data_IF_299660244472
#
_entry.id   IF_299660244472
#
_cell.length_a   1.000
_cell.length_b   1.000
_cell.length_c   1.000
_cell.angle_alpha   90.00
_cell.angle_beta   90.00
_cell.angle_gamma   90.00
#
_symmetry.space_group_name_H-M   'P 1'
#
loop_
_entity.id
_entity.type
_entity.pdbx_description
1 polymer ?
#
# COMPACT_ATOMS: atom_id res chain seq x y z
N UNK A 1 -28.15 -18.91 -0.50
CA UNK A 1 -26.81 -19.16 -0.81
C UNK A 1 -27.09 -18.14 -2.05
N UNK A 2 -26.46 -16.77 -1.89
CA UNK A 2 -25.99 -16.30 -3.07
C UNK A 2 -26.91 -15.36 -4.11
N UNK A 3 -26.81 -14.04 -4.21
CA UNK A 3 -25.88 -12.98 -4.53
C UNK A 3 -26.59 -11.39 -4.50
N UNK A 4 -26.80 -10.97 -3.11
CA UNK A 4 -26.26 -9.43 -3.12
C UNK A 4 -26.42 -8.95 -4.21
N UNK A 5 -27.66 -8.17 -4.40
CA UNK A 5 -27.78 -6.81 -5.80
C UNK A 5 -27.46 -5.63 -5.08
N UNK A 6 -26.12 -5.69 -5.18
CA UNK A 6 -24.94 -4.16 -4.86
C UNK A 6 -24.90 -3.62 -6.68
N UNK A 7 -26.22 -2.98 -6.95
CA UNK A 7 -26.48 -2.24 -7.51
C UNK A 7 -25.07 -0.93 -7.27
N UNK A 8 -24.25 -0.93 -8.07
CA UNK A 8 -23.35 0.18 -8.22
C UNK A 8 -23.81 1.48 -7.88
N UNK A 9 -24.00 1.87 -6.85
CA UNK A 9 -24.63 3.07 -6.68
C UNK A 9 -24.12 4.23 -6.98
N UNK A 10 -24.39 4.77 -8.52
CA UNK A 10 -23.29 5.10 -9.15
C UNK A 10 -23.83 6.77 -9.09
N UNK A 11 -23.90 6.80 -7.36
CA UNK A 11 -23.95 8.69 -7.25
C UNK A 11 -22.55 9.06 -7.53
N UNK A 12 -22.81 9.76 -8.68
CA UNK A 12 -21.22 11.40 -8.55
C UNK A 12 -21.53 11.78 -7.07
N UNK A 13 -20.46 11.35 -6.13
CA UNK A 13 -20.38 11.98 -5.02
C UNK A 13 -19.15 13.39 -5.23
N UNK A 14 -19.93 14.04 -4.67
CA UNK A 14 -19.24 15.70 -5.06
C UNK A 14 -18.15 15.78 -4.10
N UNK A 15 -17.10 16.38 -4.60
CA UNK A 15 -16.29 16.90 -4.46
C UNK A 15 -16.15 16.99 -3.03
N UNK A 16 -16.24 17.63 -1.95
CA UNK A 16 -16.22 17.71 -0.45
C UNK A 16 -16.54 16.80 0.30
N UNK A 17 -17.89 15.79 -0.27
CA UNK A 17 -18.74 14.53 0.19
C UNK A 17 -17.50 14.00 0.83
N UNK A 18 -16.32 13.60 -0.58
CA UNK A 18 -15.49 12.81 -0.87
C UNK A 18 -14.01 13.00 0.05
N UNK A 19 -13.83 14.31 0.60
CA UNK A 19 -12.82 14.68 0.99
C UNK A 19 -13.56 14.95 2.62
N UNK A 20 -14.49 14.63 3.14
CA UNK A 20 -15.19 14.53 4.51
C UNK A 20 -14.87 12.77 4.55
N UNK A 21 -15.32 12.16 3.69
CA UNK A 21 -14.88 10.35 4.05
C UNK A 21 -13.31 10.25 4.45
N UNK A 22 -12.98 10.46 3.49
CA UNK A 22 -11.31 10.28 3.00
C UNK A 22 -10.62 10.89 4.55
N UNK A 23 -11.07 12.44 4.86
CA UNK A 23 -10.49 12.69 6.42
C UNK A 23 -11.05 11.67 7.21
N UNK A 24 -12.19 11.53 7.65
CA UNK A 24 -12.97 10.09 8.18
C UNK A 24 -11.72 8.96 8.60
N UNK A 25 -11.49 8.40 7.44
CA UNK A 25 -11.01 7.21 7.28
C UNK A 25 -9.20 7.18 7.61
N UNK A 26 -8.55 8.31 7.06
CA UNK A 26 -7.56 8.34 7.32
C UNK A 26 -7.79 9.06 8.96
N UNK A 27 -8.59 9.37 9.78
CA UNK A 27 -8.51 9.76 11.49
C UNK A 27 -7.70 11.22 11.13
N UNK A 28 -7.98 12.32 10.09
CA UNK A 28 -7.19 13.10 10.43
C UNK A 28 -8.10 14.25 9.88
N UNK A 29 -9.17 14.76 11.17
CA UNK A 29 -10.40 15.75 10.58
C UNK A 29 -9.18 17.36 11.04
N UNK A 30 -7.99 17.11 11.34
CA UNK A 30 -7.45 18.79 11.59
C UNK A 30 -7.25 18.97 9.78
N UNK A 31 -7.36 18.42 8.75
CA UNK A 31 -6.55 18.42 7.35
C UNK A 31 -8.09 19.66 6.32
N UNK A 32 -7.38 20.40 6.56
CA UNK A 32 -8.27 21.55 5.14
C UNK A 32 -8.24 20.84 3.62
N UNK A 33 -9.43 21.32 2.99
CA UNK A 33 -9.83 20.43 1.77
C UNK A 33 -8.68 20.31 1.07
N UNK A 34 -8.07 21.74 0.60
CA UNK A 34 -6.98 22.33 0.10
C UNK A 34 -5.39 21.39 0.59
N UNK A 35 -4.97 21.03 1.54
CA UNK A 35 -4.40 20.62 1.95
C UNK A 35 -4.45 18.65 1.92
N UNK A 36 -5.74 18.55 1.91
CA UNK A 36 -5.44 17.20 1.64
C UNK A 36 -5.55 16.76 0.00
N UNK A 37 -6.10 17.60 -0.84
CA UNK A 37 -5.85 17.68 -2.25
C UNK A 37 -4.58 17.87 -2.80
N UNK A 38 -3.81 18.22 -2.16
CA UNK A 38 -2.07 18.40 -2.33
C UNK A 38 -1.65 17.10 -2.02
N UNK A 39 -1.77 16.41 -0.75
CA UNK A 39 -1.30 15.33 -0.51
C UNK A 39 -1.74 13.99 -1.29
N UNK A 40 -2.76 13.95 -1.33
CA UNK A 40 -3.03 12.84 -2.52
C UNK A 40 -3.22 13.14 -3.77
N UNK A 41 -2.79 14.60 -4.43
CA UNK A 41 -2.02 14.54 -5.76
C UNK A 41 -0.37 13.92 -5.30
N UNK A 42 0.33 14.43 -4.41
CA UNK A 42 1.91 14.21 -4.16
C UNK A 42 1.72 12.74 -3.84
N UNK A 43 0.83 11.84 -3.42
CA UNK A 43 0.77 10.63 -2.97
C UNK A 43 0.48 9.67 -4.66
N UNK A 44 -0.29 10.34 -5.43
CA UNK A 44 0.02 10.08 -6.84
C UNK A 44 0.70 9.79 -7.52
N UNK A 45 1.25 11.15 -7.61
CA UNK A 45 2.69 11.70 -8.11
C UNK A 45 3.82 10.17 -7.73
N UNK A 46 4.22 9.97 -6.85
CA UNK A 46 4.88 9.44 -5.79
C UNK A 46 4.35 7.96 -6.39
N UNK A 47 3.49 7.88 -6.72
CA UNK A 47 3.54 6.17 -7.06
C UNK A 47 3.18 6.17 -8.83
N UNK A 48 3.37 7.28 -9.13
CA UNK A 48 3.27 7.39 -10.73
C UNK A 48 2.47 6.84 -11.53
N UNK A 49 0.98 7.07 -10.45
CA UNK A 49 -0.42 6.61 -11.16
C UNK A 49 -0.99 7.78 -12.51
N UNK A 50 -1.92 7.80 -13.05
CA UNK A 50 -2.40 7.70 -14.31
C UNK A 50 -3.87 8.28 -13.53
N UNK A 51 -4.34 9.08 -12.16
CA UNK A 51 -5.20 9.51 -11.82
C UNK A 51 -4.98 11.08 -11.09
N UNK A 52 -6.31 11.64 -11.32
CA UNK A 52 -6.41 12.95 -10.56
C UNK A 52 -7.19 12.78 -8.92
N UNK A 53 -6.49 14.01 -8.46
CA UNK A 53 -6.41 13.80 -6.71
C UNK A 53 -8.06 14.19 -7.10
N UNK A 54 -8.79 14.88 -7.63
CA UNK A 54 -10.08 15.23 -7.49
C UNK A 54 -10.90 14.06 -8.24
N UNK A 55 -10.37 12.81 -8.89
CA UNK A 55 -11.12 11.68 -9.55
C UNK A 55 -11.00 10.86 -8.17
N UNK A 56 -9.88 10.83 -7.71
CA UNK A 56 -9.74 10.19 -6.26
C UNK A 56 -11.06 10.54 -5.16
N UNK A 57 -11.03 11.92 -4.88
CA UNK A 57 -11.70 12.26 -4.09
C UNK A 57 -13.29 11.66 -4.65
N UNK A 58 -13.67 12.22 -5.52
CA UNK A 58 -15.18 11.68 -6.06
C UNK A 58 -15.06 9.69 -6.19
N UNK A 59 -14.53 9.46 -5.54
CA UNK A 59 -14.57 7.06 -5.48
C UNK A 59 -14.41 7.07 -6.20
N UNK A 60 -14.02 7.40 -7.79
CA UNK A 60 -13.89 6.53 -9.07
C UNK A 60 -12.36 5.64 -8.75
N UNK A 61 -11.61 5.90 -7.98
CA UNK A 61 -10.69 5.20 -7.72
C UNK A 61 -11.03 3.62 -7.05
N UNK A 62 -10.37 2.42 -7.74
CA UNK A 62 -10.77 1.30 -7.36
C UNK A 62 -10.29 1.33 -5.73
N UNK A 63 -10.57 -0.39 -5.30
CA UNK A 63 -10.81 -0.25 -3.73
C UNK A 63 -8.86 -0.54 -3.95
N UNK A 64 -8.29 -1.85 -4.39
CA UNK A 64 -6.98 -1.60 -4.71
C UNK A 64 -5.98 0.05 -4.76
N UNK A 65 -6.48 0.88 -5.56
CA UNK A 65 -5.74 2.14 -5.59
C UNK A 65 -5.72 2.87 -4.29
N UNK A 66 -7.36 2.84 -3.72
CA UNK A 66 -7.53 3.68 -2.44
C UNK A 66 -6.95 3.00 -1.32
N UNK A 67 -6.17 1.73 -1.25
CA UNK A 67 -5.37 1.14 -0.23
C UNK A 67 -4.02 1.70 -0.55
N UNK A 68 -3.63 1.74 -1.47
CA UNK A 68 -2.14 2.05 -2.14
C UNK A 68 -2.06 3.76 -1.67
N UNK A 69 -2.64 4.81 -2.16
CA UNK A 69 -2.85 5.90 -1.82
C UNK A 69 -3.00 6.25 -0.17
N UNK A 70 -4.15 5.00 0.48
CA UNK A 70 -3.98 5.46 2.23
C UNK A 70 -2.69 4.83 2.98
N UNK A 71 -2.43 4.36 2.44
CA UNK A 71 -1.29 3.87 2.49
C UNK A 71 0.15 4.89 3.02
N UNK A 72 0.38 5.39 1.49
CA UNK A 72 1.02 6.75 1.38
C UNK A 72 0.92 7.69 1.89
N UNK A 73 -0.33 8.20 2.79
CA UNK A 73 -1.10 9.17 3.17
C UNK A 73 -0.77 9.25 4.85
N UNK A 74 -0.58 7.60 5.26
CA UNK A 74 -0.60 6.93 6.68
C UNK A 74 0.63 6.65 7.14
N UNK A 75 1.57 6.43 6.02
CA UNK A 75 3.01 6.28 6.72
C UNK A 75 4.04 7.18 6.61
N UNK A 76 4.88 7.02 7.33
CA UNK A 76 6.10 8.33 7.04
C UNK A 76 7.04 7.90 5.89
N UNK A 77 7.09 8.57 5.20
CA UNK A 77 8.19 8.34 3.92
C UNK A 77 9.44 7.55 4.88
N UNK A 78 10.14 6.43 4.49
CA UNK A 78 11.11 5.69 4.97
C UNK A 78 12.14 6.74 4.84
N UNK A 79 12.63 6.94 6.44
CA UNK A 79 13.79 7.74 6.60
C UNK A 79 15.47 7.58 5.99
N UNK A 80 15.50 6.06 5.96
CA UNK A 80 17.22 5.46 5.26
C UNK A 80 16.24 4.86 3.68
N UNK A 81 17.08 4.99 3.19
CA UNK A 81 16.97 4.04 1.88
C UNK A 81 16.94 2.93 2.53
N UNK A 82 16.08 2.05 1.70
CA UNK A 82 16.69 0.36 1.57
C UNK A 82 17.14 -0.04 1.21
N UNK A 83 18.78 -0.05 1.76
CA UNK A 83 19.77 -0.21 1.18
C UNK A 83 19.55 -2.05 1.54
N UNK A 84 19.23 -2.60 0.72
CA UNK A 84 19.29 -4.41 0.80
C UNK A 84 20.76 -5.01 1.23
N UNK A 85 20.50 -5.33 2.06
CA UNK A 85 22.41 -5.70 2.26
C UNK A 85 22.62 -6.95 1.31
N UNK A 86 23.46 -6.35 0.29
CA UNK A 86 24.19 -7.46 -0.52
C UNK A 86 25.32 -8.88 0.11
N UNK A 87 24.54 -9.74 0.78
CA UNK A 87 24.64 -10.93 1.00
C UNK A 87 25.15 -11.35 -0.23
N UNK A 88 26.55 -11.89 -0.30
CA UNK A 88 27.11 -12.57 -1.13
C UNK A 88 27.10 -13.91 -1.03
N UNK A 89 25.93 -14.59 -1.72
CA UNK A 89 25.89 -15.95 -1.75
C UNK A 89 27.20 -17.01 -1.93
N UNK A 90 27.35 -17.11 -0.53
CA UNK A 90 28.82 -17.85 -1.05
C UNK A 90 28.38 -19.62 -1.22
N UNK A 91 29.09 -19.98 -3.14
CA UNK A 91 28.55 -21.60 -3.06
C UNK A 91 28.90 -21.97 -2.12
N UNK A 92 27.68 -23.52 -0.89
CA UNK A 92 28.08 -24.26 -0.34
C UNK A 92 29.15 -24.66 -0.77
N UNK A 93 30.70 -24.83 -0.03
CA UNK A 93 31.76 -25.54 0.05
C UNK A 93 31.35 -27.02 0.51
N UNK A 94 30.47 -27.50 1.28
CA UNK A 94 29.79 -28.64 1.52
C UNK A 94 29.73 -29.20 0.86
N UNK A 95 30.40 -30.71 0.20
CA UNK A 95 30.27 -31.73 -0.39
C UNK A 95 29.05 -32.37 0.76
N UNK A 96 28.31 -32.67 -1.26
CA UNK A 96 26.50 -33.64 -0.67
C UNK A 96 26.78 -34.49 0.42
N UNK A 97 27.75 -35.33 0.73
CA UNK A 97 27.62 -35.99 2.22
C UNK A 97 27.90 -35.41 3.11
N UNK A 98 28.57 -33.98 3.47
CA UNK A 98 28.54 -33.29 4.53
C UNK A 98 26.99 -32.75 4.55
N UNK A 99 26.31 -32.44 3.78
CA UNK A 99 24.88 -31.76 3.77
C UNK A 99 24.16 -32.96 4.22
N UNK A 100 23.82 -34.03 3.74
CA UNK A 100 23.28 -35.39 4.57
C UNK A 100 23.49 -35.27 5.96
N UNK A 101 24.40 -35.46 6.37
CA UNK A 101 25.23 -35.61 8.09
C UNK A 101 25.05 -34.49 8.76
N UNK A 102 24.64 -33.45 8.25
CA UNK A 102 24.21 -32.02 8.80
C UNK A 102 22.35 -32.33 9.14
N UNK A 103 21.32 -32.75 8.00
CA UNK A 103 20.55 -32.48 7.94
C UNK A 103 19.86 -33.79 9.01
N UNK A 104 20.64 -34.27 9.25
CA UNK A 104 20.61 -36.23 9.94
C UNK A 104 21.30 -35.47 11.74
N UNK A 105 22.07 -34.82 11.75
CA UNK A 105 22.22 -34.30 13.09
C UNK A 105 21.12 -33.43 13.65
N UNK A 106 20.47 -32.36 12.58
CA UNK A 106 19.44 -31.86 12.81
C UNK A 106 18.25 -32.51 13.53
N UNK A 107 18.16 -33.72 13.20
CA UNK A 107 16.61 -34.24 13.18
C UNK A 107 17.03 -35.16 14.33
N UNK A 108 18.28 -35.42 15.03
CA UNK A 108 18.65 -36.15 16.08
C UNK A 108 18.79 -35.66 17.14
N UNK A 109 18.50 -33.86 16.89
CA UNK A 109 18.64 -33.14 18.22
C UNK A 109 17.13 -32.55 18.52
#
# INVERSE_FOLDING_TARGET
>A
MARDDRAADDRVISLPDGLARIRHDIRRPDLSDDLLLTLIGDAIADLALDFSAEEFACEKAGPELRSQIYAALCLPSPVSPLVMPEQALERSRLTMLERLRLTFRRLAS
#
